data_IF_732256807354
#
_entry.id   IF_732256807354
#
_cell.length_a   1.000
_cell.length_b   1.000
_cell.length_c   1.000
_cell.angle_alpha   90.00
_cell.angle_beta   90.00
_cell.angle_gamma   90.00
#
_symmetry.space_group_name_H-M   'P 1'
#
loop_
_entity.id
_entity.type
_entity.pdbx_description
1 polymer ?
#
# COMPACT_ATOMS: atom_id res chain seq x y z
N UNK A 1 3.50 17.27 29.50
CA UNK A 1 5.35 16.75 29.32
C UNK A 1 5.04 15.98 28.33
N UNK A 2 5.43 16.42 26.93
CA UNK A 2 5.71 15.61 26.07
C UNK A 2 7.39 14.58 25.92
N UNK A 3 7.11 13.31 26.16
CA UNK A 3 8.06 12.32 26.15
C UNK A 3 8.35 12.76 24.66
N UNK A 4 9.70 12.94 24.74
CA UNK A 4 10.25 13.17 23.42
C UNK A 4 10.82 11.20 23.13
N UNK A 5 9.99 10.43 22.39
CA UNK A 5 10.39 9.51 22.04
C UNK A 5 11.48 9.50 20.79
N UNK A 6 12.82 9.23 21.61
CA UNK A 6 13.97 9.18 20.66
C UNK A 6 13.84 7.76 19.30
N UNK A 7 14.14 7.82 18.31
CA UNK A 7 14.33 7.01 17.64
C UNK A 7 15.22 5.64 18.20
N UNK A 8 14.96 4.31 18.22
CA UNK A 8 15.96 3.62 18.76
C UNK A 8 17.34 3.76 17.84
N UNK A 9 18.33 2.95 18.63
CA UNK A 9 19.89 3.21 17.99
C UNK A 9 19.71 1.87 16.60
N UNK A 10 18.91 1.10 17.04
CA UNK A 10 18.86 -0.19 15.72
C UNK A 10 17.76 0.26 14.63
N UNK A 11 17.51 1.45 14.33
CA UNK A 11 16.94 2.06 12.90
C UNK A 11 17.93 3.36 12.37
N UNK A 12 18.53 2.27 11.15
CA UNK A 12 18.95 2.89 10.25
C UNK A 12 18.08 4.39 9.40
N UNK A 13 18.11 5.29 10.09
CA UNK A 13 17.33 6.33 9.15
C UNK A 13 18.18 6.43 8.22
N UNK A 14 18.84 6.56 7.68
CA UNK A 14 19.52 7.03 6.12
C UNK A 14 19.42 5.82 5.12
N UNK A 15 19.28 4.38 5.57
CA UNK A 15 18.78 3.36 4.91
C UNK A 15 17.87 2.83 4.84
N UNK A 16 16.80 3.48 5.74
CA UNK A 16 15.53 3.90 5.38
C UNK A 16 15.11 4.86 4.36
N UNK A 17 15.94 6.19 4.47
CA UNK A 17 15.28 7.13 3.40
C UNK A 17 15.90 6.64 2.37
N UNK A 18 17.07 6.26 2.03
CA UNK A 18 17.61 5.62 0.89
C UNK A 18 16.18 4.38 0.10
N UNK A 19 16.06 3.58 1.07
CA UNK A 19 15.18 2.83 0.24
C UNK A 19 13.84 3.15 -0.36
N UNK A 20 13.27 3.62 0.86
CA UNK A 20 11.83 4.28 0.96
C UNK A 20 11.90 5.77 0.00
N UNK A 21 12.42 6.54 -0.05
CA UNK A 21 12.84 7.93 -0.55
C UNK A 21 11.56 8.90 0.37
N UNK A 22 11.58 8.40 1.65
CA UNK A 22 11.20 9.43 2.92
C UNK A 22 12.38 9.98 3.43
N UNK A 23 11.78 11.54 3.81
CA UNK A 23 12.50 12.43 4.35
C UNK A 23 12.68 11.78 6.20
N UNK A 24 14.18 12.15 6.49
CA UNK A 24 14.33 12.13 7.99
C UNK A 24 12.91 12.23 9.27
N UNK A 25 12.56 13.93 8.77
CA UNK A 25 11.64 13.96 9.27
C UNK A 25 10.40 13.35 9.13
N UNK A 26 9.87 12.52 8.01
CA UNK A 26 9.30 12.30 7.88
C UNK A 26 8.71 10.81 8.63
N UNK A 27 10.43 10.11 8.59
CA UNK A 27 10.62 9.03 9.31
C UNK A 27 10.66 9.06 10.88
N UNK A 28 11.08 9.85 11.46
CA UNK A 28 10.50 10.59 12.36
C UNK A 28 9.16 10.85 13.47
N UNK A 29 8.34 11.18 12.16
CA UNK A 29 6.83 11.20 12.62
C UNK A 29 6.44 9.56 12.69
N UNK A 30 6.56 8.91 11.78
CA UNK A 30 6.11 7.80 11.60
C UNK A 30 6.55 6.92 13.23
N UNK A 31 7.76 7.19 13.24
CA UNK A 31 8.13 5.95 14.65
C UNK A 31 7.23 6.96 15.99
N UNK A 32 7.23 8.46 16.08
CA UNK A 32 6.49 8.60 16.83
C UNK A 32 4.79 8.05 17.34
N UNK A 33 4.21 8.05 15.78
CA UNK A 33 2.88 7.47 15.45
C UNK A 33 2.73 5.63 15.70
N UNK A 34 4.03 5.23 15.37
CA UNK A 34 4.20 3.35 15.95
C UNK A 34 4.14 3.17 17.31
N UNK A 35 4.53 4.05 17.73
CA UNK A 35 5.38 4.32 18.77
C UNK A 35 4.11 4.37 20.18
N UNK A 36 3.07 5.48 19.38
CA UNK A 36 2.48 5.58 20.50
C UNK A 36 0.98 4.30 20.53
N UNK A 37 0.71 3.86 18.38
CA UNK A 37 0.07 2.78 18.72
C UNK A 37 0.14 1.29 19.29
N UNK A 38 1.49 1.42 19.31
CA UNK A 38 2.29 0.00 20.19
C UNK A 38 1.82 0.02 22.13
N UNK A 39 1.79 1.34 22.39
CA UNK A 39 0.83 1.43 24.04
C UNK A 39 -0.22 1.09 24.17
N UNK A 40 -0.34 0.47 24.97
CA UNK A 40 -1.66 -0.43 24.76
C UNK A 40 -2.19 0.47 25.82
N UNK A 41 -3.06 1.34 25.73
CA UNK A 41 -4.39 2.01 26.77
C UNK A 41 -4.26 1.54 27.90
N UNK A 42 -4.71 0.01 27.77
CA UNK A 42 -4.99 -0.78 28.83
C UNK A 42 -3.94 -0.46 30.25
N UNK A 43 -3.01 0.73 30.39
CA UNK A 43 -1.59 0.15 30.99
C UNK A 43 -1.06 -1.03 31.84
N UNK A 44 -1.35 -2.34 31.33
CA UNK A 44 -0.86 -3.55 31.98
C UNK A 44 0.42 -3.68 31.70
N UNK A 45 0.86 -3.50 30.57
CA UNK A 45 2.24 -3.89 29.70
C UNK A 45 3.41 -2.51 30.50
N UNK A 46 4.25 -2.63 31.36
CA UNK A 46 5.60 -1.69 31.67
C UNK A 46 5.93 -1.45 30.55
N UNK A 47 6.04 -1.61 29.13
CA UNK A 47 7.15 -1.60 28.09
C UNK A 47 6.45 -1.75 26.70
N UNK A 48 6.98 -0.77 26.08
CA UNK A 48 6.62 -1.09 24.46
C UNK A 48 7.09 -2.78 23.69
N UNK A 49 6.34 -3.08 23.47
CA UNK A 49 6.15 -4.27 22.28
C UNK A 49 6.99 -4.39 21.28
N UNK A 50 7.83 -4.03 20.87
CA UNK A 50 8.24 -3.60 19.60
C UNK A 50 7.56 -3.88 17.88
N UNK A 51 6.25 -4.35 18.53
CA UNK A 51 5.43 -4.49 16.85
C UNK A 51 3.78 -3.82 17.47
N UNK A 52 3.45 -4.02 15.89
CA UNK A 52 1.65 -3.20 16.02
C UNK A 52 1.27 -4.95 16.23
N UNK A 53 -0.08 -5.51 16.93
CA UNK A 53 -0.89 -6.02 16.31
C UNK A 53 -1.91 -5.86 15.77
N UNK A 54 -2.92 -6.48 15.44
CA UNK A 54 -4.40 -6.13 14.64
C UNK A 54 -5.12 -4.72 15.59
N UNK A 55 -5.40 -5.35 17.40
CA UNK A 55 -5.62 -4.37 18.12
C UNK A 55 -5.03 -3.01 17.96
N UNK A 56 -3.90 -3.12 18.00
CA UNK A 56 -3.02 -1.95 18.01
C UNK A 56 -3.70 -0.83 16.80
N UNK A 57 -4.18 -1.34 16.16
CA UNK A 57 -4.12 -1.15 14.73
C UNK A 57 -5.47 -0.48 14.31
N UNK A 58 -6.69 -1.49 14.94
CA UNK A 58 -8.15 -0.76 15.18
C UNK A 58 -8.62 0.04 16.16
N UNK A 59 -7.96 0.17 17.06
CA UNK A 59 -7.94 1.45 18.24
C UNK A 59 -7.94 2.66 17.50
N UNK A 60 -7.48 2.82 16.35
CA UNK A 60 -7.57 3.96 15.73
C UNK A 60 -9.24 4.23 15.20
N UNK A 61 -9.72 5.45 15.67
CA UNK A 61 -11.13 5.85 15.54
C UNK A 61 -11.60 6.18 14.14
N UNK A 62 -10.77 6.14 13.05
CA UNK A 62 -11.17 6.09 12.26
C UNK A 62 -11.55 5.06 10.81
N UNK A 63 -10.19 3.85 11.72
CA UNK A 63 -10.71 2.47 11.64
C UNK A 63 -12.75 2.35 11.35
N UNK A 64 -12.90 2.48 13.05
CA UNK A 64 -14.28 2.37 13.18
C UNK A 64 -15.19 2.91 11.94
N UNK A 65 -15.13 3.71 11.55
CA UNK A 65 -16.05 4.68 10.64
C UNK A 65 -15.63 4.01 9.49
N UNK A 66 -14.56 3.23 8.86
CA UNK A 66 -14.36 3.01 7.83
C UNK A 66 -14.30 1.39 7.29
N UNK A 67 -15.80 1.30 6.41
CA UNK A 67 -16.25 0.15 6.44
C UNK A 67 -15.30 -1.34 5.84
N UNK A 68 -13.92 -0.10 5.08
CA UNK A 68 -12.76 -1.37 4.62
C UNK A 68 -11.56 -1.46 5.31
N UNK A 69 -11.63 -0.48 6.83
CA UNK A 69 -10.62 -0.74 7.91
C UNK A 69 -9.79 -2.66 7.88
N UNK A 70 -10.97 -3.02 8.74
CA UNK A 70 -10.84 -4.67 8.44
C UNK A 70 -10.18 -5.54 7.63
N UNK A 71 -10.47 -4.88 6.28
CA UNK A 71 -9.75 -5.60 5.38
C UNK A 71 -8.63 -4.78 4.99
N UNK A 72 -8.18 -3.65 5.32
CA UNK A 72 -6.85 -2.99 5.67
C UNK A 72 -6.38 -3.63 6.22
N UNK A 73 -6.75 -3.55 7.41
CA UNK A 73 -5.38 -4.19 8.82
C UNK A 73 -4.96 -5.65 7.99
N UNK A 74 -5.78 -6.64 7.35
CA UNK A 74 -5.72 -7.95 7.20
C UNK A 74 -4.91 -7.72 5.91
N UNK A 75 -4.72 -7.12 5.23
CA UNK A 75 -3.50 -6.96 3.81
C UNK A 75 -2.91 -6.57 4.68
N UNK A 76 -2.70 -5.31 5.82
CA UNK A 76 -0.69 -5.06 6.11
C UNK A 76 -0.61 -5.95 6.84
N UNK A 77 -1.02 -6.84 7.69
CA UNK A 77 -0.70 -8.07 8.17
C UNK A 77 0.16 -8.92 7.73
N UNK A 78 -0.46 -9.27 6.52
CA UNK A 78 -0.20 -10.38 5.28
C UNK A 78 0.65 -10.30 4.18
N UNK A 79 0.93 -8.87 4.04
CA UNK A 79 1.39 -8.17 2.72
C UNK A 79 2.88 -7.74 3.04
N UNK A 80 2.71 -7.43 4.85
CA UNK A 80 3.84 -6.57 5.03
C UNK A 80 4.84 -7.17 6.73
N UNK A 81 3.65 -7.44 7.30
CA UNK A 81 3.85 -8.16 8.92
C UNK A 81 4.01 -9.42 8.38
N UNK A 82 4.33 -10.21 9.78
CA UNK A 82 4.81 -11.68 9.53
C UNK A 82 4.39 -11.89 11.37
N UNK A 83 3.83 -13.73 11.92
CA UNK A 83 3.34 -13.72 12.30
C UNK A 83 1.84 -12.66 13.23
N UNK A 84 1.29 -12.20 12.49
CA UNK A 84 0.14 -11.29 12.94
C UNK A 84 0.72 -9.85 13.52
N UNK A 85 2.06 -9.66 13.58
CA UNK A 85 2.93 -8.90 14.34
C UNK A 85 3.63 -7.73 13.20
N UNK A 86 3.37 -6.46 13.12
CA UNK A 86 4.15 -5.44 12.15
C UNK A 86 5.01 -4.82 12.65
N UNK A 87 6.45 -4.91 12.54
CA UNK A 87 7.74 -4.11 12.81
C UNK A 87 7.26 -2.41 12.38
N UNK A 88 8.57 -2.13 13.30
CA UNK A 88 8.56 -0.48 12.30
C UNK A 88 8.93 -0.03 10.79
N UNK A 89 10.17 -1.27 10.90
CA UNK A 89 10.16 -0.79 9.31
C UNK A 89 9.83 -1.87 8.19
N UNK A 90 8.54 -2.71 8.47
CA UNK A 90 7.38 -3.09 7.91
C UNK A 90 6.41 -2.04 8.13
N UNK A 91 6.71 -1.30 9.00
CA UNK A 91 5.19 0.37 9.03
C UNK A 91 5.77 1.08 8.08
N UNK A 92 6.75 1.06 7.90
CA UNK A 92 7.46 2.06 7.35
C UNK A 92 7.22 1.87 6.07
N UNK A 93 7.52 0.47 5.80
CA UNK A 93 7.51 -0.16 3.78
C UNK A 93 6.03 0.48 3.55
N UNK A 94 5.08 -0.53 4.51
CA UNK A 94 4.04 -0.17 3.92
C UNK A 94 3.55 1.32 4.30
N UNK A 95 4.15 2.49 4.74
CA UNK A 95 3.35 3.46 4.82
C UNK A 95 4.30 4.27 3.14
N UNK A 96 5.29 3.93 3.28
CA UNK A 96 5.83 4.58 1.71
C UNK A 96 5.45 4.08 0.49
N UNK A 97 4.30 3.02 0.53
CA UNK A 97 3.66 2.51 -0.50
C UNK A 97 2.56 3.92 -1.21
N UNK A 98 2.40 4.60 -0.39
CA UNK A 98 1.39 5.97 0.01
C UNK A 98 2.13 7.19 0.06
N UNK A 99 3.32 7.27 0.29
CA UNK A 99 3.57 8.41 0.71
C UNK A 99 3.77 9.29 -0.67
N UNK A 100 3.19 10.08 -0.64
CA UNK A 100 3.37 11.35 -1.81
C UNK A 100 4.68 12.11 -1.79
N UNK A 101 5.60 11.60 -2.77
CA UNK A 101 6.95 11.73 -3.44
C UNK A 101 6.76 13.28 -3.98
N UNK A 102 6.94 14.43 -3.20
CA UNK A 102 6.99 15.32 -4.09
C UNK A 102 8.09 15.63 -5.02
N UNK A 103 7.74 15.92 -6.11
CA UNK A 103 8.60 15.79 -7.20
C UNK A 103 9.46 17.04 -7.25
N UNK A 104 10.76 16.38 -6.69
CA UNK A 104 11.93 17.86 -6.92
C UNK A 104 12.32 17.87 -8.00
N UNK A 105 11.69 18.86 -8.51
CA UNK A 105 11.99 19.36 -10.02
C UNK A 105 13.59 19.72 -10.04
N UNK A 106 14.46 18.25 -10.68
CA UNK A 106 15.91 18.48 -10.87
C UNK A 106 15.87 17.90 -11.87
N UNK A 107 15.24 18.37 -13.24
CA UNK A 107 16.13 18.57 -14.54
C UNK A 107 17.57 19.41 -13.99
N UNK A 108 18.29 18.83 -13.72
CA UNK A 108 19.74 19.71 -13.97
C UNK A 108 20.35 18.17 -14.47
N UNK A 109 21.11 18.84 -15.92
CA UNK A 109 21.79 17.76 -16.80
C UNK A 109 22.83 17.50 -15.69
N UNK A 110 23.24 16.12 -15.45
CA UNK A 110 24.49 16.12 -15.27
C UNK A 110 24.78 14.28 -16.04
N UNK A 111 24.77 13.91 -17.72
CA UNK A 111 25.12 13.31 -18.21
C UNK A 111 26.80 13.63 -18.31
N UNK A 112 27.12 12.78 -17.44
CA UNK A 112 28.80 12.95 -16.95
C UNK A 112 29.32 11.15 -17.60
N UNK A 113 29.88 10.97 -18.34
CA UNK A 113 31.03 10.09 -18.91
C UNK A 113 30.11 8.24 -19.15
N UNK A 114 30.15 8.45 -20.37
CA UNK A 114 29.38 7.27 -20.91
C UNK A 114 30.46 6.15 -20.91
N UNK A 115 31.00 5.24 -20.21
CA UNK A 115 31.68 3.88 -20.40
C UNK A 115 31.08 3.03 -21.07
N UNK A 116 31.45 2.83 -22.40
CA UNK A 116 31.42 1.49 -23.41
C UNK A 116 31.66 0.47 -22.39
N UNK A 117 31.14 -0.82 -22.89
CA UNK A 117 30.82 -1.88 -22.66
C UNK A 117 29.99 -3.06 -22.23
N UNK A 118 28.96 -3.20 -22.82
CA UNK A 118 28.54 -4.80 -23.34
C UNK A 118 27.02 -4.82 -23.48
N UNK A 119 26.88 -4.21 -25.12
CA UNK A 119 25.60 -3.72 -25.89
C UNK A 119 24.35 -4.04 -25.70
N UNK A 120 24.07 -5.26 -25.71
CA UNK A 120 22.92 -6.24 -26.06
C UNK A 120 22.25 -6.34 -24.70
N UNK A 121 22.80 -6.58 -22.98
CA UNK A 121 22.46 -6.46 -21.76
C UNK A 121 21.90 -4.59 -21.36
N UNK A 122 22.84 -3.85 -21.49
CA UNK A 122 22.64 -2.95 -21.32
C UNK A 122 21.70 -2.37 -21.69
N UNK A 123 21.53 -2.50 -23.28
CA UNK A 123 20.54 -1.51 -24.30
C UNK A 123 19.02 -2.15 -23.65
N UNK A 124 18.84 -3.60 -23.52
CA UNK A 124 17.56 -4.74 -22.69
C UNK A 124 17.34 -4.15 -21.03
N UNK A 125 18.47 -3.68 -20.70
CA UNK A 125 18.57 -2.98 -19.24
C UNK A 125 17.76 -1.62 -19.12
N UNK A 126 18.38 -1.23 -20.26
CA UNK A 126 18.40 0.84 -20.49
C UNK A 126 16.92 0.52 -20.96
N UNK A 127 16.55 -0.04 -22.23
CA UNK A 127 14.89 -0.30 -22.77
C UNK A 127 13.81 -0.56 -21.81
N UNK A 128 13.84 -1.47 -20.47
CA UNK A 128 13.36 -1.50 -19.88
C UNK A 128 13.32 -1.14 -18.83
N UNK A 129 14.23 -0.03 -18.11
CA UNK A 129 14.30 1.02 -17.07
C UNK A 129 13.56 2.33 -17.99
N UNK A 130 13.70 2.46 -19.22
CA UNK A 130 12.78 3.43 -19.98
C UNK A 130 11.27 3.24 -20.52
N UNK A 131 10.94 1.76 -20.00
CA UNK A 131 9.60 1.10 -20.03
C UNK A 131 8.92 1.46 -18.72
N UNK A 132 9.71 1.66 -18.04
CA UNK A 132 9.43 1.87 -16.46
C UNK A 132 9.44 2.88 -15.75
N UNK A 133 8.83 3.94 -15.92
CA UNK A 133 9.34 5.45 -14.76
C UNK A 133 9.10 5.14 -13.28
N UNK A 134 9.68 5.51 -12.97
CA UNK A 134 9.67 5.86 -11.55
C UNK A 134 8.09 5.86 -10.76
N UNK A 135 7.79 6.63 -11.78
CA UNK A 135 6.20 6.71 -11.15
C UNK A 135 5.32 6.23 -11.70
N UNK A 136 6.00 4.80 -12.81
CA UNK A 136 5.32 3.69 -13.19
C UNK A 136 5.38 2.47 -11.96
N UNK A 137 6.41 2.73 -11.38
CA UNK A 137 7.24 1.31 -10.40
C UNK A 137 5.77 1.82 -9.02
N UNK A 138 6.09 3.60 -8.61
CA UNK A 138 5.19 4.07 -7.71
C UNK A 138 3.42 3.05 -7.90
N UNK A 139 3.53 3.41 -9.47
CA UNK A 139 1.78 3.32 -9.33
C UNK A 139 1.70 1.75 -9.73
N UNK A 140 2.16 1.03 -10.20
CA UNK A 140 2.11 -0.39 -9.98
C UNK A 140 2.09 -1.08 -8.50
N UNK A 141 2.73 -0.57 -7.92
CA UNK A 141 3.11 -0.71 -6.19
C UNK A 141 1.45 -0.46 -5.20
N UNK A 142 0.79 0.76 -5.85
CA UNK A 142 -0.23 0.98 -5.31
C UNK A 142 -1.34 0.09 -5.80
N UNK A 143 -1.29 0.03 -7.34
CA UNK A 143 -2.48 -0.93 -8.32
C UNK A 143 -2.18 -2.20 -7.52
N UNK A 144 -1.15 -2.86 -7.61
CA UNK A 144 -1.28 -4.09 -7.24
C UNK A 144 -1.94 -4.62 -4.98
N UNK A 145 -1.43 -3.33 -4.44
CA UNK A 145 -2.06 -3.30 -3.14
C UNK A 145 -3.45 -2.83 -3.02
N UNK A 146 -3.96 -1.95 -4.26
CA UNK A 146 -5.64 -2.05 -4.47
C UNK A 146 -5.67 -3.16 -4.56
N UNK A 147 -5.26 -3.88 -5.75
CA UNK A 147 -6.04 -5.32 -6.10
C UNK A 147 -5.72 -6.30 -4.97
N UNK A 148 -4.74 -6.10 -4.33
CA UNK A 148 -4.92 -7.28 -2.99
C UNK A 148 -6.12 -6.92 -1.61
N UNK A 149 -6.23 -5.71 -1.73
CA UNK A 149 -7.21 -5.28 -0.86
C UNK A 149 -8.80 -5.92 -1.44
N UNK A 150 -8.96 -5.87 -3.11
CA UNK A 150 -9.87 -6.96 -3.66
C UNK A 150 -10.18 -8.48 -3.29
N UNK A 151 -8.64 -8.95 -3.71
CA UNK A 151 -8.25 -10.30 -3.36
C UNK A 151 -8.57 -11.12 -2.14
N UNK A 152 -9.77 -11.62 -2.03
CA UNK A 152 -9.90 -11.85 -0.72
C UNK A 152 -9.35 -13.51 -0.50
N UNK A 153 -9.29 -14.18 -1.39
CA UNK A 153 -8.45 -15.40 -1.18
C UNK A 153 -7.53 -15.35 -1.54
N UNK A 154 -6.93 -14.43 -2.45
CA UNK A 154 -5.53 -14.43 -2.76
C UNK A 154 -4.69 -14.96 -3.45
N UNK A 155 -5.77 -15.20 -4.62
CA UNK A 155 -5.42 -16.04 -5.99
C UNK A 155 -4.53 -15.29 -6.68
N UNK A 156 -4.51 -14.15 -6.52
CA UNK A 156 -3.99 -13.42 -7.76
C UNK A 156 -4.75 -12.93 -8.49
N UNK A 157 -6.33 -13.44 -8.32
CA UNK A 157 -7.15 -12.81 -9.46
C UNK A 157 -8.60 -12.33 -8.41
N UNK A 158 -9.37 -11.12 -8.66
CA UNK A 158 -10.41 -10.95 -8.61
C UNK A 158 -11.82 -11.77 -9.24
N UNK A 159 -12.35 -12.43 -8.00
CA UNK A 159 -13.85 -13.13 -8.54
C UNK A 159 -14.76 -12.47 -8.34
N UNK A 160 -16.39 -13.04 -9.12
CA UNK A 160 -17.14 -12.15 -8.60
C UNK A 160 -17.40 -12.47 -7.00
N UNK A 161 -17.64 -13.38 -6.18
CA UNK A 161 -17.46 -14.18 -4.86
C UNK A 161 -16.78 -12.77 -4.01
N UNK A 162 -15.44 -12.54 -4.44
CA UNK A 162 -14.16 -10.84 -4.17
C UNK A 162 -15.07 -9.67 -3.87
N UNK A 163 -15.77 -9.42 -5.31
CA UNK A 163 -16.49 -8.43 -5.52
C UNK A 163 -17.65 -8.87 -4.42
N UNK A 164 -18.11 -9.31 -4.40
CA UNK A 164 -19.56 -9.49 -3.05
C UNK A 164 -18.99 -9.25 -1.89
N UNK A 165 -18.34 -9.86 -1.83
CA UNK A 165 -17.83 -9.74 -0.46
C UNK A 165 -17.22 -7.89 0.30
N UNK A 166 -16.37 -7.81 -0.59
CA UNK A 166 -16.08 -5.89 -0.37
C UNK A 166 -17.31 -5.70 -0.55
N UNK A 167 -18.19 -5.69 -1.63
CA UNK A 167 -19.15 -4.50 -1.38
C UNK A 167 -20.43 -4.78 -0.39
N UNK A 168 -20.59 -6.33 0.31
CA UNK A 168 -21.15 -6.30 1.32
C UNK A 168 -20.28 -5.74 2.88
N UNK A 169 -19.54 -5.92 2.48
CA UNK A 169 -18.65 -4.77 3.93
C UNK A 169 -18.89 -3.85 3.71
N UNK A 170 -18.48 -3.26 2.74
CA UNK A 170 -18.92 -1.46 2.31
C UNK A 170 -20.20 -0.91 2.46
N UNK A 171 -21.34 -1.30 2.20
CA UNK A 171 -22.88 -0.68 2.15
C UNK A 171 -23.67 -1.68 3.19
N UNK A 172 -23.24 -2.66 3.56
CA UNK A 172 -23.85 -2.83 4.66
C UNK A 172 -25.02 -3.74 4.70
N UNK A 173 -25.94 -2.65 3.73
CA UNK A 173 -27.23 -3.15 3.45
C UNK A 173 -27.15 -3.36 2.04
N UNK A 174 -26.75 -4.44 1.53
CA UNK A 174 -27.16 -5.15 0.25
C UNK A 174 -27.89 -6.31 0.55
N UNK A 175 -28.47 -6.90 -0.06
CA UNK A 175 -28.96 -8.04 -0.80
C UNK A 175 -28.24 -9.20 -1.63
N UNK A 176 -28.04 -10.26 -1.57
CA UNK A 176 -26.83 -11.31 -2.01
C UNK A 176 -27.30 -10.97 -3.93
N UNK A 177 -28.42 -10.39 -3.84
CA UNK A 177 -29.10 -10.43 -5.50
C UNK A 177 -28.06 -9.24 -6.10
N UNK A 178 -28.54 -8.09 -5.39
CA UNK A 178 -28.17 -6.94 -5.52
C UNK A 178 -26.63 -6.68 -5.40
N UNK A 179 -25.91 -7.69 -4.91
CA UNK A 179 -24.41 -7.45 -5.43
C UNK A 179 -24.00 -8.39 -5.65
N UNK A 180 -24.68 -9.37 -6.21
CA UNK A 180 -24.49 -10.34 -7.39
C UNK A 180 -24.50 -9.54 -8.35
N UNK A 181 -25.67 -8.78 -9.19
CA UNK A 181 -25.52 -8.08 -10.14
C UNK A 181 -24.63 -6.41 -10.50
N UNK A 182 -24.10 -6.21 -8.99
CA UNK A 182 -23.04 -5.05 -9.52
C UNK A 182 -21.96 -5.83 -9.44
N UNK A 183 -21.41 -6.85 -9.01
CA UNK A 183 -19.92 -7.33 -8.70
C UNK A 183 -19.93 -7.88 -10.52
N UNK A 184 -20.58 -8.82 -11.09
CA UNK A 184 -21.15 -8.79 -12.74
C UNK A 184 -20.83 -7.95 -13.64
N UNK A 185 -21.59 -7.03 -13.32
CA UNK A 185 -21.51 -5.36 -14.33
C UNK A 185 -19.89 -4.94 -14.22
N UNK A 186 -19.23 -4.78 -12.61
CA UNK A 186 -17.88 -4.32 -12.35
C UNK A 186 -17.00 -5.39 -13.58
N UNK A 187 -16.90 -6.75 -12.85
CA UNK A 187 -16.33 -7.55 -13.54
C UNK A 187 -16.12 -7.32 -14.95
N UNK A 188 -17.73 -7.41 -15.79
CA UNK A 188 -17.55 -7.08 -17.16
C UNK A 188 -16.87 -5.41 -17.52
N UNK A 189 -16.70 -4.66 -16.72
CA UNK A 189 -15.97 -3.17 -17.02
C UNK A 189 -14.16 -3.78 -17.20
N UNK A 190 -14.21 -4.86 -16.51
CA UNK A 190 -12.78 -5.13 -16.31
C UNK A 190 -12.26 -6.26 -17.83
N UNK A 191 -13.19 -7.05 -17.87
CA UNK A 191 -12.60 -8.68 -19.07
C UNK A 191 -13.37 -8.21 -19.85
N UNK A 192 -13.67 -6.79 -20.86
CA UNK A 192 -14.43 -6.75 -22.17
C UNK A 192 -15.55 -7.61 -22.13
N UNK A 193 -17.03 -7.84 -20.95
CA UNK A 193 -17.93 -8.28 -20.98
C UNK A 193 -17.24 -10.02 -21.52
N UNK A 194 -16.55 -10.75 -20.91
CA UNK A 194 -16.17 -12.43 -20.89
C UNK A 194 -17.32 -12.67 -20.49
N UNK A 195 -18.32 -13.61 -20.36
CA UNK A 195 -19.29 -13.91 -19.42
C UNK A 195 -18.03 -15.33 -18.28
N UNK A 196 -18.59 -15.41 -17.12
CA UNK A 196 -17.58 -15.95 -16.31
C UNK A 196 -16.02 -15.00 -15.84
N UNK A 197 -15.69 -14.14 -16.37
CA UNK A 197 -14.30 -13.62 -16.38
C UNK A 197 -13.71 -13.67 -15.34
N UNK A 198 -12.62 -13.47 -14.91
CA UNK A 198 -11.77 -12.95 -13.53
C UNK A 198 -10.82 -12.20 -13.74
N UNK A 199 -10.93 -11.02 -12.96
CA UNK A 199 -10.06 -9.67 -13.07
C UNK A 199 -8.49 -10.48 -12.60
N UNK A 200 -7.87 -10.02 -13.34
CA UNK A 200 -6.67 -10.39 -13.35
C UNK A 200 -5.59 -9.09 -12.84
N UNK A 201 -4.25 -8.94 -12.66
CA UNK A 201 -3.94 -8.00 -12.47
C UNK A 201 -3.49 -7.01 -13.60
N UNK A 202 -3.27 -7.57 -14.61
CA UNK A 202 -3.69 -7.30 -16.30
C UNK A 202 -4.50 -6.49 -16.51
N UNK A 203 -5.42 -6.97 -16.39
CA UNK A 203 -6.76 -6.54 -16.73
C UNK A 203 -7.01 -5.30 -16.04
N UNK A 204 -6.75 -4.87 -14.40
CA UNK A 204 -7.09 -4.23 -13.47
C UNK A 204 -6.15 -2.76 -13.77
N UNK A 205 -4.77 -3.28 -14.22
CA UNK A 205 -4.01 -2.33 -14.64
C UNK A 205 -4.17 -1.65 -16.00
N UNK A 206 -4.51 -2.46 -16.90
CA UNK A 206 -5.20 -1.58 -18.00
C UNK A 206 -5.93 -0.76 -18.04
N UNK A 207 -7.28 -0.93 -17.13
CA UNK A 207 -8.45 -0.04 -16.73
C UNK A 207 -7.86 1.01 -16.00
N UNK A 208 -7.17 0.84 -14.82
CA UNK A 208 -6.34 2.01 -14.03
C UNK A 208 -5.15 2.94 -14.95
N UNK A 209 -5.15 2.43 -15.89
CA UNK A 209 -3.72 3.31 -16.39
C UNK A 209 -4.67 4.10 -17.61
N UNK A 210 -5.97 4.00 -18.08
CA UNK A 210 -6.67 5.13 -18.52
C UNK A 210 -7.70 5.79 -17.09
N UNK A 211 -7.64 6.17 -16.30
CA UNK A 211 -8.21 6.33 -15.18
C UNK A 211 -6.94 7.60 -14.33
N UNK A 212 -7.40 8.91 -13.79
CA UNK A 212 -6.52 9.43 -13.66
C UNK A 212 -6.68 9.18 -11.93
N UNK A 213 -5.68 8.16 -11.38
CA UNK A 213 -5.95 8.00 -10.19
C UNK A 213 -4.43 8.62 -9.10
N UNK A 214 -3.64 8.83 -9.68
CA UNK A 214 -2.67 9.75 -8.75
C UNK A 214 -2.99 10.65 -7.74
N UNK A 215 -3.97 11.46 -7.83
CA UNK A 215 -4.19 12.12 -6.57
C UNK A 215 -5.43 11.76 -5.38
N UNK A 216 -6.00 10.71 -6.09
CA UNK A 216 -7.33 9.64 -5.07
C UNK A 216 -6.84 8.63 -4.02
N UNK A 217 -5.42 8.30 -4.77
CA UNK A 217 -4.87 7.32 -3.78
C UNK A 217 -3.80 7.78 -2.55
N UNK A 218 -3.76 9.22 -2.64
CA UNK A 218 -3.18 9.47 -1.10
C UNK A 218 -3.90 8.93 -0.01
N UNK A 219 -3.52 7.95 0.83
CA UNK A 219 -3.83 7.47 1.90
C UNK A 219 -3.69 9.16 3.03
N UNK A 220 -5.27 9.65 3.44
CA UNK A 220 -5.32 10.50 4.72
C UNK A 220 -5.65 9.90 5.60
N UNK A 221 -4.94 9.04 5.85
CA UNK A 221 -5.20 7.59 6.76
C UNK A 221 -5.18 8.65 8.34
N UNK A 222 -3.82 9.68 8.54
CA UNK A 222 -3.63 10.22 9.58
C UNK A 222 -3.22 11.70 9.03
N UNK A 223 -4.43 12.66 8.91
CA UNK A 223 -4.18 13.88 9.67
C UNK A 223 -5.07 14.15 10.69
#
# INVERSE_FOLDING_TARGET
MGTTTSLPSTVDVNEISSNTGLSKKQICSLWTRFYELDRDARGESKGYKGYLDADDLDRVRKFDENPIASRLIKVIFNDFGSDGKLTFNQFVDFMSTFAQRKRTGSHHEQRSSIQTITTTAAIKTDLESIKYSPDDTERARKIKFIFSMYDVDRNGRLSKEDIQEILKMMVGKINDDEASIIAEKVIGEFTEDQPNSIVTLENFEKILHTLDFNEKMSLKLLK
#
